data_IF_282984831552
#
_entry.id   IF_282984831552
#
_cell.length_a   1.000
_cell.length_b   1.000
_cell.length_c   1.000
_cell.angle_alpha   90.00
_cell.angle_beta   90.00
_cell.angle_gamma   90.00
#
_symmetry.space_group_name_H-M   'P 1'
#
loop_
_entity.id
_entity.type
_entity.pdbx_description
1 polymer ?
#
# COMPACT_ATOMS: atom_id res chain seq x y z
N UNK A 1 -28.37 -32.64 -20.51
CA UNK A 1 -28.76 -32.10 -19.49
C UNK A 1 -28.75 -33.81 -19.20
N UNK A 2 -27.76 -34.14 -18.25
CA UNK A 2 -28.27 -35.32 -17.25
C UNK A 2 -27.32 -35.07 -16.05
N UNK A 3 -28.35 -36.23 -14.87
CA UNK A 3 -28.09 -35.41 -13.35
C UNK A 3 -26.60 -36.29 -13.30
N UNK A 4 -25.66 -35.28 -12.86
CA UNK A 4 -24.50 -35.91 -11.51
C UNK A 4 -24.97 -36.74 -10.57
N UNK A 5 -24.14 -37.27 -9.87
CA UNK A 5 -24.51 -38.22 -8.22
C UNK A 5 -23.39 -36.97 -7.36
N UNK A 6 -24.54 -36.66 -6.60
CA UNK A 6 -23.92 -36.33 -5.37
C UNK A 6 -23.03 -37.53 -4.71
N UNK A 7 -21.61 -37.12 -4.81
CA UNK A 7 -20.35 -37.88 -3.79
C UNK A 7 -21.22 -37.19 -2.19
N UNK A 8 -21.67 -37.78 -1.38
CA UNK A 8 -21.41 -37.49 -0.05
C UNK A 8 -19.57 -37.70 0.53
N UNK A 9 -19.02 -36.33 0.72
CA UNK A 9 -17.57 -36.82 0.97
C UNK A 9 -17.37 -36.79 2.77
N UNK A 10 -17.28 -38.56 2.77
CA UNK A 10 -17.15 -38.99 4.31
C UNK A 10 -16.15 -37.85 4.69
N UNK A 11 -16.11 -37.44 5.90
CA UNK A 11 -15.20 -36.24 6.50
C UNK A 11 -14.58 -37.42 7.23
N UNK A 12 -13.06 -37.57 6.36
CA UNK A 12 -11.83 -38.78 6.73
C UNK A 12 -11.42 -38.04 8.10
N UNK A 13 -11.73 -38.24 9.67
CA UNK A 13 -11.03 -37.95 11.05
C UNK A 13 -9.55 -37.28 10.36
N UNK A 14 -8.90 -36.11 10.58
CA UNK A 14 -7.44 -36.33 10.68
C UNK A 14 -7.03 -37.00 11.64
N UNK A 15 -6.05 -37.84 11.35
CA UNK A 15 -5.02 -38.09 12.27
C UNK A 15 -4.35 -36.86 12.73
N UNK A 16 -4.90 -36.85 14.09
CA UNK A 16 -3.77 -35.96 14.81
C UNK A 16 -2.20 -36.30 15.04
N UNK A 17 -1.54 -35.91 14.64
CA UNK A 17 0.20 -36.78 14.89
C UNK A 17 -0.16 -37.11 16.00
N UNK A 18 0.59 -37.98 16.46
CA UNK A 18 1.04 -39.12 17.98
C UNK A 18 1.62 -38.13 18.65
N UNK A 19 2.80 -36.85 17.96
CA UNK A 19 3.81 -36.35 18.72
C UNK A 19 2.82 -35.57 19.52
N UNK A 20 1.83 -34.86 19.84
CA UNK A 20 0.77 -34.12 20.97
C UNK A 20 0.79 -35.03 22.17
N UNK A 21 0.77 -36.25 22.30
CA UNK A 21 0.76 -36.83 23.24
C UNK A 21 1.97 -37.82 24.13
N UNK A 22 3.31 -37.68 23.89
CA UNK A 22 4.36 -37.61 24.11
C UNK A 22 4.94 -36.48 24.37
N UNK A 23 4.73 -36.22 25.97
CA UNK A 23 5.73 -35.42 26.63
C UNK A 23 7.36 -35.59 26.75
N UNK A 24 8.42 -34.55 26.63
CA UNK A 24 9.66 -35.63 25.95
C UNK A 24 10.43 -35.59 27.28
N UNK A 25 9.71 -35.91 28.33
CA UNK A 25 10.51 -36.72 30.02
C UNK A 25 10.13 -37.70 29.42
N UNK A 26 11.68 -38.33 29.72
CA UNK A 26 11.59 -39.64 30.24
C UNK A 26 11.17 -40.03 31.42
N UNK A 27 10.34 -41.05 31.59
CA UNK A 27 9.95 -41.80 32.87
C UNK A 27 11.23 -42.43 33.54
N UNK A 28 11.80 -41.37 34.24
CA UNK A 28 12.57 -42.14 35.26
C UNK A 28 12.05 -42.80 36.37
N UNK A 29 11.68 -44.33 36.14
CA UNK A 29 11.16 -44.70 36.75
C UNK A 29 12.55 -45.60 37.81
N UNK A 30 12.51 -44.44 38.67
CA UNK A 30 13.85 -45.20 40.20
C UNK A 30 12.89 -46.11 40.77
N UNK A 31 13.51 -47.47 40.41
CA UNK A 31 13.11 -48.61 41.35
C UNK A 31 14.36 -48.63 42.38
N UNK A 32 13.96 -47.57 43.49
CA UNK A 32 14.52 -48.11 44.97
C UNK A 32 13.63 -48.88 45.35
N UNK A 33 14.48 -50.19 46.19
CA UNK A 33 14.02 -51.46 46.71
C UNK A 33 13.64 -51.05 48.14
N UNK A 34 12.40 -50.71 48.15
CA UNK A 34 11.72 -50.76 49.58
C UNK A 34 10.32 -49.78 49.44
N UNK A 35 9.31 -50.33 49.74
CA UNK A 35 7.92 -50.04 49.42
C UNK A 35 7.74 -48.54 50.21
N UNK A 36 8.44 -47.36 49.23
CA UNK A 36 7.64 -46.20 49.72
C UNK A 36 6.18 -45.96 50.12
N UNK A 37 5.67 -45.30 50.81
CA UNK A 37 4.52 -44.80 51.53
C UNK A 37 3.35 -44.52 49.59
N UNK A 38 2.17 -44.59 49.65
CA UNK A 38 1.64 -44.36 48.11
C UNK A 38 1.26 -42.99 48.13
N UNK A 39 1.25 -41.84 48.99
CA UNK A 39 1.48 -41.25 49.39
C UNK A 39 2.51 -40.38 49.06
N UNK A 40 3.67 -40.35 49.12
CA UNK A 40 4.83 -40.03 48.27
C UNK A 40 4.92 -40.19 47.39
N UNK A 41 4.24 -41.36 46.53
CA UNK A 41 4.62 -41.12 45.27
C UNK A 41 3.02 -40.50 44.54
N UNK A 42 2.34 -40.05 45.01
CA UNK A 42 1.14 -39.49 44.72
C UNK A 42 1.72 -38.37 45.09
N UNK A 43 2.13 -37.46 45.99
CA UNK A 43 2.70 -36.24 46.00
C UNK A 43 4.13 -35.96 44.69
N UNK A 44 4.96 -36.71 44.59
CA UNK A 44 5.99 -36.64 43.19
C UNK A 44 4.83 -36.46 41.79
N UNK A 45 4.06 -37.50 42.13
CA UNK A 45 3.38 -37.66 40.93
C UNK A 45 2.53 -35.89 39.71
N UNK A 46 1.54 -35.44 41.76
CA UNK A 46 1.40 -34.37 41.66
C UNK A 46 2.37 -33.44 41.65
N UNK A 47 2.95 -33.22 42.04
CA UNK A 47 4.60 -31.89 41.92
C UNK A 47 5.21 -32.20 40.34
N UNK A 48 5.34 -33.34 39.75
CA UNK A 48 5.80 -33.83 38.59
C UNK A 48 4.48 -33.13 37.43
N UNK A 49 3.24 -32.91 37.68
CA UNK A 49 2.06 -32.91 36.43
C UNK A 49 2.17 -31.52 36.57
N UNK A 50 1.91 -30.64 38.12
CA UNK A 50 1.86 -29.46 38.16
C UNK A 50 3.59 -28.81 37.73
N UNK A 51 4.33 -29.24 37.67
CA UNK A 51 5.64 -28.77 36.81
C UNK A 51 5.72 -28.85 35.47
N UNK A 52 5.54 -29.83 35.25
CA UNK A 52 4.97 -30.04 33.08
C UNK A 52 4.18 -29.03 32.86
N UNK A 53 2.62 -28.75 33.42
CA UNK A 53 1.88 -27.92 32.98
C UNK A 53 2.09 -26.36 33.46
N UNK A 54 3.06 -26.16 34.20
CA UNK A 54 3.54 -25.14 34.44
C UNK A 54 4.87 -24.74 33.42
N UNK A 55 5.67 -25.45 33.00
CA UNK A 55 6.49 -25.42 32.13
C UNK A 55 5.85 -25.45 30.76
N UNK A 56 5.00 -26.17 30.46
CA UNK A 56 3.98 -26.35 28.61
C UNK A 56 3.19 -25.09 28.79
N UNK A 57 2.61 -24.28 30.06
CA UNK A 57 2.40 -23.07 30.17
C UNK A 57 3.26 -21.77 29.59
N UNK A 58 4.04 -21.70 30.42
CA UNK A 58 5.25 -21.07 29.89
C UNK A 58 5.75 -20.75 28.27
N UNK A 59 5.41 -22.44 28.13
CA UNK A 59 6.24 -22.66 26.46
C UNK A 59 4.93 -21.87 25.70
N UNK A 60 3.51 -22.37 25.91
CA UNK A 60 2.77 -21.54 25.18
C UNK A 60 2.25 -20.39 25.25
N UNK A 61 3.25 -19.64 26.16
CA UNK A 61 2.74 -18.21 26.38
C UNK A 61 4.07 -17.33 25.57
N UNK A 62 5.17 -18.35 25.40
CA UNK A 62 6.34 -17.79 25.00
C UNK A 62 6.19 -17.75 23.15
N UNK A 63 6.09 -19.08 22.82
CA UNK A 63 5.36 -19.38 21.49
C UNK A 63 4.22 -18.47 20.81
N UNK A 64 3.12 -18.26 21.50
CA UNK A 64 2.30 -17.00 20.97
C UNK A 64 2.59 -15.66 20.69
N UNK A 65 3.88 -15.15 21.96
CA UNK A 65 4.13 -13.78 21.94
C UNK A 65 5.32 -13.79 20.78
N UNK A 66 6.03 -14.47 20.47
CA UNK A 66 6.93 -14.66 19.35
C UNK A 66 5.94 -14.82 17.70
N UNK A 67 4.86 -15.63 17.92
CA UNK A 67 4.00 -15.44 16.82
C UNK A 67 3.08 -14.61 16.84
N UNK A 68 2.54 -13.35 17.85
CA UNK A 68 1.82 -12.40 17.70
C UNK A 68 3.48 -11.12 17.28
N UNK A 69 4.39 -11.55 17.68
CA UNK A 69 5.34 -10.16 17.22
C UNK A 69 5.89 -10.17 15.97
N UNK A 70 5.91 -11.97 15.66
CA UNK A 70 6.06 -12.15 13.89
C UNK A 70 4.70 -11.64 13.05
N UNK A 71 3.65 -12.00 13.30
CA UNK A 71 2.76 -11.26 12.33
C UNK A 71 2.91 -10.40 12.47
N UNK A 72 2.86 -9.18 13.86
CA UNK A 72 2.88 -7.53 13.41
C UNK A 72 4.25 -6.96 12.83
N UNK A 73 5.20 -7.57 12.60
CA UNK A 73 6.68 -7.28 12.37
C UNK A 73 6.14 -7.54 10.59
N UNK A 74 5.42 -8.57 10.38
CA UNK A 74 4.58 -8.72 9.21
C UNK A 74 4.20 -7.97 7.84
N UNK A 75 3.31 -7.05 8.98
CA UNK A 75 1.60 -6.61 8.66
C UNK A 75 2.70 -4.99 8.31
N UNK A 76 3.73 -4.78 9.74
CA UNK A 76 4.42 -3.46 9.41
C UNK A 76 5.16 -2.95 8.36
N UNK A 77 5.66 -4.43 8.12
CA UNK A 77 6.46 -4.59 7.05
C UNK A 77 5.51 -4.58 5.25
N UNK A 78 4.66 -5.13 5.02
CA UNK A 78 3.72 -4.93 4.37
C UNK A 78 3.15 -3.43 4.08
N UNK A 79 2.73 -2.89 5.12
CA UNK A 79 2.60 -1.61 4.82
C UNK A 79 3.78 -0.33 4.47
N UNK A 80 4.51 -0.66 5.02
CA UNK A 80 6.00 0.22 4.26
C UNK A 80 6.09 -0.19 3.03
N UNK A 81 6.25 -1.66 2.49
CA UNK A 81 5.80 -2.19 0.79
C UNK A 81 4.69 -1.77 0.45
N UNK A 82 3.73 -1.24 0.86
CA UNK A 82 2.18 -0.45 0.33
C UNK A 82 2.63 0.93 0.02
N UNK A 83 3.45 1.61 1.00
CA UNK A 83 3.52 2.96 0.74
C UNK A 83 4.48 3.17 -0.01
N UNK A 84 5.36 2.50 -0.31
CA UNK A 84 6.79 2.20 -1.63
C UNK A 84 5.93 2.77 -2.69
N UNK A 85 4.92 1.18 -2.69
CA UNK A 85 4.34 1.09 -3.71
C UNK A 85 3.70 2.09 -4.07
N UNK A 86 2.62 3.36 -3.66
CA UNK A 86 2.04 4.27 -3.71
C UNK A 86 3.06 5.55 -4.27
N UNK A 87 3.91 5.74 -3.87
CA UNK A 87 5.24 6.79 -3.88
C UNK A 87 6.15 6.05 -5.48
N UNK A 88 5.90 5.11 -5.47
CA UNK A 88 6.53 4.49 -6.88
C UNK A 88 5.22 4.15 -8.12
N UNK A 89 3.91 4.50 -7.74
CA UNK A 89 2.37 5.14 -9.09
C UNK A 89 3.28 6.31 -9.35
N UNK A 90 2.55 7.05 -7.99
CA UNK A 90 2.53 8.46 -8.00
C UNK A 90 3.98 9.33 -8.49
N UNK A 91 5.23 8.40 -8.22
CA UNK A 91 6.63 9.29 -9.26
C UNK A 91 6.20 8.86 -11.27
N UNK A 92 5.80 7.18 -11.29
CA UNK A 92 5.56 6.90 -12.19
C UNK A 92 4.04 7.75 -12.89
N UNK A 93 3.28 8.27 -12.96
CA UNK A 93 2.47 9.24 -13.24
C UNK A 93 2.66 10.50 -12.80
N UNK A 94 3.67 11.16 -12.76
CA UNK A 94 4.44 12.63 -12.06
C UNK A 94 5.20 13.04 -13.70
N UNK A 95 6.20 11.57 -13.62
CA UNK A 95 6.94 11.34 -15.07
C UNK A 95 6.06 11.66 -16.16
N UNK A 96 5.01 10.68 -16.84
CA UNK A 96 4.51 10.66 -17.69
C UNK A 96 3.52 12.37 -17.64
N UNK A 97 2.99 12.61 -17.20
CA UNK A 97 2.48 14.15 -17.03
C UNK A 97 3.68 14.77 -17.36
N UNK A 98 4.99 15.08 -16.43
CA UNK A 98 5.63 16.22 -17.03
C UNK A 98 6.13 16.14 -18.67
N UNK A 99 6.48 14.70 -18.80
CA UNK A 99 6.83 14.12 -20.34
C UNK A 99 5.85 14.79 -21.23
N UNK A 100 4.24 14.06 -21.11
CA UNK A 100 3.69 15.08 -22.02
C UNK A 100 3.22 16.38 -21.88
N UNK A 101 3.73 16.86 -20.99
CA UNK A 101 3.62 18.85 -20.77
C UNK A 101 5.08 19.30 -21.84
N UNK A 102 5.86 18.75 -21.61
CA UNK A 102 6.99 18.82 -22.19
C UNK A 102 7.46 18.70 -23.69
N UNK A 103 6.84 17.28 -24.20
CA UNK A 103 6.66 17.40 -25.59
C UNK A 103 5.84 18.17 -26.46
N UNK A 104 4.60 18.37 -25.80
CA UNK A 104 3.28 19.16 -26.19
C UNK A 104 3.78 21.13 -26.31
N UNK A 105 4.52 21.17 -25.69
CA UNK A 105 4.92 22.66 -25.07
C UNK A 105 6.75 22.67 -26.31
N UNK A 106 6.53 21.90 -26.27
CA UNK A 106 8.10 21.99 -27.75
C UNK A 106 7.29 22.15 -28.84
N UNK A 107 6.13 21.30 -29.47
CA UNK A 107 5.48 20.92 -30.39
C UNK A 107 4.80 22.00 -31.05
N UNK A 108 4.38 22.91 -29.56
CA UNK A 108 3.38 24.13 -29.76
C UNK A 108 3.71 24.65 -28.44
N UNK A 109 4.44 26.14 -28.76
CA UNK A 109 3.93 26.88 -27.89
C UNK A 109 2.92 27.60 -27.16
N UNK A 110 2.11 27.92 -27.99
CA UNK A 110 0.68 28.27 -27.84
C UNK A 110 0.03 27.17 -27.36
N UNK A 111 0.27 26.31 -26.52
CA UNK A 111 -1.15 25.20 -26.71
C UNK A 111 -1.26 24.83 -25.14
N UNK A 112 -2.92 25.30 -25.18
CA UNK A 112 -3.98 25.41 -24.29
C UNK A 112 -3.66 24.44 -23.23
N UNK A 113 -4.07 25.25 -21.67
CA UNK A 113 -3.87 24.21 -20.84
C UNK A 113 -4.33 22.60 -20.45
N UNK A 114 -5.74 22.83 -21.32
CA UNK A 114 -6.71 21.85 -20.80
C UNK A 114 -6.22 20.64 -21.99
N UNK A 115 -5.31 20.87 -23.14
CA UNK A 115 -4.56 20.05 -23.71
C UNK A 115 -3.19 19.58 -23.64
N UNK A 116 -2.25 19.95 -22.72
CA UNK A 116 -1.48 19.32 -22.47
C UNK A 116 -1.37 17.86 -22.03
N UNK A 117 -2.27 17.44 -21.75
CA UNK A 117 -1.95 15.89 -21.20
C UNK A 117 -3.26 15.20 -22.16
N UNK A 118 -2.53 14.28 -22.39
CA UNK A 118 -3.37 13.54 -23.24
C UNK A 118 -4.07 12.04 -22.11
N UNK A 119 -4.96 11.08 -22.60
CA UNK A 119 -5.25 10.42 -21.85
C UNK A 119 -3.79 9.46 -22.07
N UNK A 120 -3.35 8.59 -20.75
CA UNK A 120 -2.27 7.94 -20.11
C UNK A 120 -2.54 6.64 -19.61
N UNK A 121 -2.32 5.75 -20.52
CA UNK A 121 -2.44 4.02 -20.36
C UNK A 121 -1.43 3.75 -19.02
N UNK A 122 -2.13 4.15 -18.11
CA UNK A 122 -1.32 4.27 -16.63
C UNK A 122 -2.62 3.53 -15.84
N UNK A 123 -2.25 1.98 -15.34
CA UNK A 123 -3.42 1.29 -14.57
C UNK A 123 -3.30 2.11 -13.09
N UNK A 124 -4.06 2.00 -12.42
CA UNK A 124 -3.80 2.68 -10.97
C UNK A 124 -4.97 1.68 -10.31
N UNK A 125 -4.20 -0.26 -10.08
CA UNK A 125 -4.90 -1.01 -8.77
C UNK A 125 -5.55 -0.35 -7.76
N UNK A 126 -5.42 -1.06 -7.07
CA UNK A 126 -6.68 -1.43 -5.41
C UNK A 126 -5.30 -1.72 -4.54
N UNK A 127 -4.06 -1.83 -4.65
CA UNK A 127 -3.03 -2.50 -3.75
C UNK A 127 -2.59 -1.62 -2.98
N UNK A 128 -3.55 -0.59 -2.68
CA UNK A 128 -2.93 0.62 -1.75
C UNK A 128 -4.26 0.52 -0.37
N UNK A 129 -4.74 -0.53 -0.23
CA UNK A 129 -6.06 -0.72 0.71
C UNK A 129 -5.11 -0.81 1.78
N UNK A 130 -5.03 -0.51 2.77
CA UNK A 130 -4.38 -0.74 4.47
C UNK A 130 -4.87 -1.37 5.22
N UNK A 131 -4.68 -2.72 5.89
CA UNK A 131 -5.71 -3.14 6.70
C UNK A 131 -4.84 -2.49 8.09
N UNK A 132 -5.35 -1.72 8.97
CA UNK A 132 -5.30 -1.12 9.98
C UNK A 132 -5.67 -2.00 11.18
N UNK A 133 -6.45 -2.88 11.15
CA UNK A 133 -6.62 -3.92 12.48
C UNK A 133 -5.49 -4.35 12.67
N UNK A 134 -4.78 -5.11 11.32
CA UNK A 134 -3.26 -5.67 11.69
C UNK A 134 -2.40 -4.66 12.17
N UNK A 135 -2.39 -3.29 12.09
CA UNK A 135 -1.78 -2.16 12.60
C UNK A 135 -1.97 -1.80 13.88
N UNK A 136 -3.03 -2.03 14.27
CA UNK A 136 -3.71 -1.89 15.59
C UNK A 136 -2.19 -1.93 16.65
N UNK A 137 -1.09 -2.71 16.91
CA UNK A 137 -0.22 -2.84 16.91
C UNK A 137 0.55 -1.36 17.74
N UNK A 138 0.80 -0.39 16.44
CA UNK A 138 1.42 0.89 16.70
C UNK A 138 0.52 1.66 17.51
N UNK A 139 -0.18 1.33 18.24
CA UNK A 139 -1.50 2.38 18.97
C UNK A 139 -0.46 2.48 20.25
N UNK A 140 0.21 1.35 20.43
CA UNK A 140 0.53 1.23 22.02
C UNK A 140 1.56 2.45 22.56
N UNK A 141 2.25 2.95 21.01
CA UNK A 141 3.34 3.78 21.19
C UNK A 141 2.88 5.39 21.01
N UNK A 142 3.41 6.14 21.63
CA UNK A 142 3.37 7.86 20.67
C UNK A 142 3.41 8.22 19.26
N UNK A 143 4.69 7.79 18.90
CA UNK A 143 5.24 7.61 17.50
C UNK A 143 4.48 6.65 16.52
N UNK A 144 3.93 5.29 16.91
CA UNK A 144 3.09 4.42 16.30
C UNK A 144 1.66 5.19 15.84
N UNK A 145 1.14 6.01 17.37
CA UNK A 145 -0.26 6.49 16.91
C UNK A 145 -0.13 7.42 15.63
N UNK A 146 1.41 8.69 15.28
CA UNK A 146 1.28 9.60 14.84
C UNK A 146 1.76 8.31 13.17
N UNK A 147 2.40 7.67 13.18
CA UNK A 147 2.84 7.20 12.03
C UNK A 147 1.68 6.23 11.41
N UNK A 148 0.14 5.93 12.23
CA UNK A 148 -0.82 5.64 11.85
C UNK A 148 -1.36 6.48 11.00
N UNK A 149 -2.04 7.65 11.40
CA UNK A 149 -2.33 9.01 11.25
C UNK A 149 -1.88 8.86 9.89
N UNK A 150 -0.27 9.55 9.61
CA UNK A 150 0.40 9.42 8.33
C UNK A 150 -0.13 8.53 7.62
N UNK A 151 -0.06 6.90 7.68
CA UNK A 151 -0.52 5.86 6.74
C UNK A 151 -2.06 6.37 6.29
N UNK A 152 -2.74 6.19 7.12
CA UNK A 152 -4.00 6.71 6.96
C UNK A 152 -4.24 7.86 5.56
N UNK A 153 -3.29 8.98 6.22
CA UNK A 153 -2.98 10.35 5.43
C UNK A 153 -2.59 9.71 3.80
N UNK A 154 -1.54 9.10 3.55
CA UNK A 154 -1.10 8.75 2.58
C UNK A 154 -2.26 7.58 1.60
N UNK A 155 -3.23 6.94 1.94
CA UNK A 155 -4.12 6.59 1.86
C UNK A 155 -5.37 7.22 1.35
N UNK A 156 -5.44 7.92 1.70
CA UNK A 156 -6.34 9.02 1.33
C UNK A 156 -5.99 10.34 0.44
N UNK A 157 -4.55 10.21 0.31
CA UNK A 157 -4.16 11.35 -0.51
C UNK A 157 -4.32 10.39 -2.20
N UNK A 158 -3.76 9.20 -2.27
CA UNK A 158 -3.73 8.22 -3.29
C UNK A 158 -4.87 7.66 -3.75
N UNK A 159 -5.63 7.68 -2.93
CA UNK A 159 -7.24 7.40 -3.45
C UNK A 159 -7.71 8.70 -4.06
N UNK A 160 -7.74 9.57 -3.55
CA UNK A 160 -7.79 10.95 -4.17
C UNK A 160 -7.52 11.29 -5.84
N UNK A 161 -5.95 11.07 -5.43
CA UNK A 161 -5.08 11.01 -7.09
C UNK A 161 -5.70 10.07 -8.24
N UNK A 162 -6.09 9.05 -8.03
CA UNK A 162 -6.98 7.88 -8.41
C UNK A 162 -8.28 8.10 -8.96
N UNK A 163 -8.78 8.80 -8.01
CA UNK A 163 -10.32 9.22 -8.48
C UNK A 163 -10.37 10.73 -9.55
N UNK A 164 -9.39 11.65 -9.24
CA UNK A 164 -8.55 12.83 -9.97
C UNK A 164 -8.53 12.12 -11.21
N UNK A 165 -7.42 10.88 -11.60
CA UNK A 165 -6.73 10.47 -13.04
C UNK A 165 -8.07 9.73 -13.53
N UNK A 166 -8.80 8.93 -12.38
CA UNK A 166 -9.97 8.23 -13.41
C UNK A 166 -10.76 9.37 -14.28
N UNK A 167 -11.53 9.92 -13.76
CA UNK A 167 -11.97 11.59 -14.44
C UNK A 167 -11.45 11.98 -15.30
N UNK A 168 -9.69 12.51 -15.19
CA UNK A 168 -9.17 12.83 -16.35
C UNK A 168 -9.27 12.28 -17.47
N UNK A 169 -9.14 10.97 -17.26
CA UNK A 169 -8.67 9.93 -18.16
C UNK A 169 -10.45 9.83 -19.08
N UNK A 170 -11.74 9.44 -18.18
CA UNK A 170 -12.86 9.91 -19.02
C UNK A 170 -13.24 11.01 -19.92
N UNK A 171 -12.85 12.02 -18.95
CA UNK A 171 -13.14 13.40 -19.78
C UNK A 171 -12.21 13.29 -20.83
N UNK A 172 -10.87 13.28 -20.86
CA UNK A 172 -10.34 13.21 -22.09
C UNK A 172 -10.41 12.14 -23.12
N UNK A 173 -11.15 10.81 -22.89
CA UNK A 173 -11.48 10.42 -24.22
C UNK A 173 -12.94 10.74 -24.56
N UNK A 174 -14.24 11.81 -23.54
CA UNK A 174 -15.11 12.16 -24.39
C UNK A 174 -14.52 13.41 -24.92
N UNK A 175 -13.76 14.37 -24.72
CA UNK A 175 -12.89 15.10 -25.45
C UNK A 175 -12.30 14.75 -26.82
N UNK A 176 -11.98 13.85 -26.76
CA UNK A 176 -11.27 12.80 -27.79
C UNK A 176 -12.56 12.42 -28.97
N UNK A 177 -13.72 11.64 -28.53
CA UNK A 177 -14.75 11.67 -28.79
C UNK A 177 -15.41 12.51 -29.66
N UNK A 178 -15.81 14.20 -29.10
CA UNK A 178 -16.11 14.69 -29.42
C UNK A 178 -15.41 15.52 -30.35
N UNK A 179 -13.98 15.55 -30.78
CA UNK A 179 -13.17 16.40 -31.85
C UNK A 179 -12.98 15.26 -32.85
N UNK A 180 -13.62 13.89 -32.38
CA UNK A 180 -13.92 12.85 -34.15
C UNK A 180 -13.86 13.70 -35.12
N UNK A 181 -15.42 13.99 -35.39
CA UNK A 181 -16.27 14.92 -36.30
C UNK A 181 -15.61 15.63 -36.48
N UNK A 182 -15.40 17.10 -35.97
CA UNK A 182 -14.54 18.27 -36.19
C UNK A 182 -13.42 18.18 -37.01
N UNK A 183 -12.72 17.22 -36.39
CA UNK A 183 -11.22 16.56 -37.15
C UNK A 183 -11.27 15.71 -38.49
N UNK A 184 -12.78 14.94 -38.97
CA UNK A 184 -13.06 14.36 -40.23
C UNK A 184 -13.53 15.66 -40.91
N UNK A 185 -14.33 16.83 -40.81
CA UNK A 185 -14.39 17.85 -41.70
C UNK A 185 -13.35 18.97 -41.66
N UNK A 186 -12.86 19.25 -40.54
CA UNK A 186 -11.25 19.97 -41.07
C UNK A 186 -10.07 19.48 -39.97
N UNK A 187 -9.18 18.79 -40.68
CA UNK A 187 -8.09 18.10 -40.10
C UNK A 187 -7.37 19.29 -39.55
N UNK A 188 -7.28 20.48 -39.53
CA UNK A 188 -6.32 21.76 -39.36
C UNK A 188 -6.95 22.58 -37.99
N UNK A 189 -8.25 22.28 -37.82
CA UNK A 189 -9.24 23.22 -36.97
C UNK A 189 -8.07 23.79 -35.90
N UNK A 190 -8.08 25.48 -35.81
CA UNK A 190 -7.26 25.46 -34.67
C UNK A 190 -8.01 25.24 -33.28
N UNK A 191 -7.11 26.06 -32.45
CA UNK A 191 -7.71 25.37 -31.05
C UNK A 191 -8.83 26.11 -30.01
N UNK A 192 -9.22 27.41 -31.38
CA UNK A 192 -10.79 28.20 -30.95
C UNK A 192 -11.75 27.55 -31.32
N UNK A 193 -11.62 26.88 -32.50
CA UNK A 193 -12.73 26.29 -33.49
C UNK A 193 -12.88 25.00 -32.91
N UNK A 194 -11.75 24.05 -31.79
CA UNK A 194 -11.96 23.32 -31.42
C UNK A 194 -12.87 23.77 -30.04
N UNK A 195 -12.52 24.44 -29.41
CA UNK A 195 -13.21 25.32 -28.67
C UNK A 195 -14.78 25.29 -28.46
N UNK A 196 -14.81 25.89 -29.61
CA UNK A 196 -16.38 26.31 -29.85
C UNK A 196 -17.07 25.21 -29.76
N UNK A 197 -16.43 23.99 -30.91
CA UNK A 197 -17.37 22.61 -31.05
C UNK A 197 -17.56 22.30 -29.69
N UNK A 198 -16.39 21.84 -29.05
CA UNK A 198 -16.38 20.56 -27.70
C UNK A 198 -17.26 21.43 -26.66
N UNK A 199 -17.43 23.09 -27.11
CA UNK A 199 -18.25 23.41 -25.67
C UNK A 199 -17.57 23.94 -24.27
N UNK A 200 -17.53 25.34 -23.83
CA UNK A 200 -16.94 25.91 -22.72
C UNK A 200 -17.09 24.83 -21.34
N UNK A 201 -17.98 24.22 -21.41
CA UNK A 201 -18.38 23.20 -19.54
C UNK A 201 -17.30 22.29 -20.28
N UNK A 202 -17.07 21.02 -21.31
CA UNK A 202 -15.72 20.41 -21.08
C UNK A 202 -14.72 21.01 -20.94
N UNK A 203 -14.47 21.79 -21.57
CA UNK A 203 -13.09 22.58 -21.74
C UNK A 203 -12.84 22.87 -20.22
N UNK A 204 -13.68 23.39 -19.51
CA UNK A 204 -13.34 24.07 -18.21
C UNK A 204 -13.19 22.84 -17.08
N UNK A 205 -14.13 21.56 -17.61
CA UNK A 205 -14.02 20.58 -16.54
C UNK A 205 -12.34 19.75 -16.60
N UNK A 206 -12.21 19.63 -18.04
CA UNK A 206 -10.74 19.37 -18.36
C UNK A 206 -9.52 20.36 -17.94
N UNK A 207 -9.84 21.69 -17.97
CA UNK A 207 -9.21 22.48 -17.05
C UNK A 207 -8.78 22.38 -15.87
N UNK A 208 -9.45 22.00 -14.92
CA UNK A 208 -9.82 21.89 -13.38
C UNK A 208 -9.07 20.67 -13.19
N UNK A 209 -9.73 19.71 -14.08
CA UNK A 209 -9.34 18.09 -13.54
C UNK A 209 -7.68 17.92 -13.88
N UNK A 210 -7.36 18.60 -14.95
CA UNK A 210 -5.54 18.94 -15.20
C UNK A 210 -4.75 19.41 -14.22
N UNK A 211 -5.29 20.82 -13.91
CA UNK A 211 -4.85 21.23 -12.60
C UNK A 211 -4.58 20.88 -11.33
N UNK A 212 -5.73 19.98 -11.04
CA UNK A 212 -6.03 18.92 -9.75
C UNK A 212 -4.70 17.53 -10.05
N UNK A 213 -4.75 17.31 -10.65
CA UNK A 213 -3.95 16.39 -11.58
C UNK A 213 -2.64 16.42 -10.99
N UNK A 214 -2.48 17.70 -11.92
CA UNK A 214 -0.84 18.54 -11.53
C UNK A 214 -0.45 18.89 -10.58
N UNK A 215 -1.45 19.08 -9.80
CA UNK A 215 -1.07 19.55 -8.06
C UNK A 215 -0.78 18.07 -7.25
N UNK A 216 -1.66 17.22 -7.25
CA UNK A 216 -1.24 16.37 -6.00
C UNK A 216 -0.28 15.44 -7.27
N UNK A 217 0.33 15.40 -8.49
CA UNK A 217 1.31 14.88 -8.72
C UNK A 217 2.65 15.30 -8.24
N UNK A 218 2.34 16.55 -8.08
CA UNK A 218 3.57 17.25 -7.49
C UNK A 218 4.13 17.04 -6.08
N UNK A 219 2.94 17.56 -5.35
CA UNK A 219 2.60 17.70 -4.05
C UNK A 219 2.74 16.24 -3.38
N UNK A 220 2.26 15.20 -3.81
CA UNK A 220 2.16 14.17 -2.92
C UNK A 220 3.46 12.88 -2.74
N UNK A 221 4.52 13.19 -3.97
CA UNK A 221 5.67 12.85 -3.65
C UNK A 221 6.28 13.54 -2.22
N UNK A 222 6.15 14.07 -1.70
CA UNK A 222 7.38 14.66 -0.46
C UNK A 222 6.20 14.30 1.03
N UNK A 223 4.48 14.22 0.70
CA UNK A 223 4.42 13.62 1.45
C UNK A 223 4.02 12.06 1.87
N UNK A 224 4.07 11.25 0.73
CA UNK A 224 4.29 9.73 0.69
C UNK A 224 5.69 9.47 1.42
N UNK A 225 6.99 10.22 0.95
CA UNK A 225 7.89 10.21 1.49
C UNK A 225 8.50 10.30 3.27
N UNK A 226 7.46 11.62 3.93
CA UNK A 226 7.27 12.16 5.05
C UNK A 226 6.39 10.23 5.59
N UNK A 227 5.73 10.01 5.23
CA UNK A 227 4.54 9.28 5.74
C UNK A 227 5.05 7.79 5.59
N UNK A 228 6.08 7.44 5.11
CA UNK A 228 7.04 6.23 5.04
C UNK A 228 8.03 6.74 6.12
N UNK A 229 9.01 7.66 6.03
CA UNK A 229 9.82 7.55 7.17
C UNK A 229 9.55 7.58 8.43
N UNK A 230 8.31 8.45 8.63
CA UNK A 230 7.25 8.02 10.09
C UNK A 230 7.27 7.05 10.55
N UNK A 231 6.13 5.80 9.43
CA UNK A 231 6.07 4.48 9.81
C UNK A 231 7.21 3.51 10.05
N UNK A 232 8.71 3.81 9.02
CA UNK A 232 9.57 3.18 9.64
C UNK A 232 10.38 3.19 10.90
N UNK A 233 10.13 4.74 11.15
CA UNK A 233 10.77 5.00 12.58
C UNK A 233 10.16 4.69 13.39
N UNK A 234 8.53 4.36 13.68
CA UNK A 234 7.80 3.87 14.39
C UNK A 234 8.27 2.12 14.79
N UNK A 235 8.49 1.76 13.56
CA UNK A 235 8.89 0.30 13.11
C UNK A 235 10.03 0.15 13.44
N UNK A 236 10.84 0.94 13.65
CA UNK A 236 12.03 0.86 14.17
C UNK A 236 12.26 0.58 15.50
N UNK A 237 11.69 1.45 16.29
CA UNK A 237 11.65 1.80 17.51
C UNK A 237 11.64 0.44 18.10
N UNK A 238 10.19 -0.65 17.45
CA UNK A 238 9.82 -1.23 18.40
C UNK A 238 10.50 -2.63 18.13
N UNK A 239 10.64 -2.94 16.81
CA UNK A 239 11.68 -3.88 15.77
C UNK A 239 12.66 -4.03 15.92
N UNK A 240 13.29 -2.89 16.06
CA UNK A 240 14.92 -2.75 15.69
C UNK A 240 15.33 -3.42 14.50
N UNK A 241 16.07 -3.93 13.97
CA UNK A 241 17.04 -4.12 13.11
C UNK A 241 16.45 -5.57 12.00
N UNK A 242 15.07 -5.67 12.65
CA UNK A 242 14.48 -7.09 12.11
C UNK A 242 13.50 -6.12 10.47
N UNK A 243 13.41 -4.91 10.90
CA UNK A 243 12.67 -4.03 10.09
C UNK A 243 13.33 -4.00 8.62
N UNK A 244 12.43 -4.16 7.67
CA UNK A 244 12.87 -4.37 6.23
C UNK A 244 13.28 -2.58 5.68
N UNK A 245 14.63 -2.81 5.70
CA UNK A 245 15.25 -1.69 5.06
C UNK A 245 14.85 -1.68 3.89
N UNK A 246 13.96 -0.93 3.23
CA UNK A 246 13.53 -0.36 1.76
C UNK A 246 14.06 0.32 1.37
N UNK A 247 14.54 1.14 0.11
CA UNK A 247 15.08 2.05 -0.55
C UNK A 247 13.75 3.11 -1.00
N UNK A 248 13.43 3.75 0.11
CA UNK A 248 12.22 4.90 -0.54
C UNK A 248 12.57 5.87 -1.67
N UNK A 249 14.41 5.89 -1.67
CA UNK A 249 14.25 6.89 -2.86
C UNK A 249 14.98 6.48 -3.63
N UNK A 250 13.68 6.59 -4.74
CA UNK A 250 14.55 6.30 -6.43
C UNK A 250 15.67 6.89 -6.37
N UNK A 251 16.62 5.36 -6.60
CA UNK A 251 17.63 5.22 -7.30
C UNK A 251 17.97 7.10 -8.50
N UNK A 252 19.31 7.54 -7.69
CA UNK A 252 18.89 9.15 -8.10
C UNK A 252 19.31 9.09 -9.97
N UNK A 253 19.19 7.81 -10.28
CA UNK A 253 19.43 7.72 -11.73
C UNK A 253 18.35 7.05 -12.16
N UNK A 254 17.41 7.13 -11.39
CA UNK A 254 15.92 6.78 -12.37
C UNK A 254 15.40 8.08 -12.48
N UNK A 255 14.46 7.58 -13.53
CA UNK A 255 13.86 8.69 -14.90
C UNK A 255 12.73 9.45 -13.56
N UNK A 256 12.02 9.22 -12.44
CA UNK A 256 11.59 9.61 -11.59
C UNK A 256 11.69 10.38 -10.55
N UNK A 257 13.54 10.40 -10.65
CA UNK A 257 14.11 11.55 -9.74
C UNK A 257 14.07 12.83 -9.94
N UNK A 258 13.62 13.58 -8.97
CA UNK A 258 13.61 14.95 -9.27
C UNK A 258 14.55 15.96 -10.53
N UNK A 259 16.02 15.22 -10.24
CA UNK A 259 16.76 16.02 -11.25
C UNK A 259 16.61 15.52 -12.41
N UNK A 260 16.17 14.70 -13.05
CA UNK A 260 15.93 13.77 -14.19
C UNK A 260 14.54 13.95 -14.97
N UNK A 261 13.56 15.07 -13.95
CA UNK A 261 11.99 15.20 -14.66
C UNK A 261 12.03 16.01 -15.47
N UNK A 262 11.27 16.26 -16.58
CA UNK A 262 11.42 17.40 -17.47
C UNK A 262 10.80 18.41 -16.92
N UNK A 263 11.24 19.74 -16.81
CA UNK A 263 10.90 20.58 -15.66
C UNK A 263 10.02 21.71 -16.38
N UNK A 264 8.91 21.83 -15.32
CA UNK A 264 8.11 22.16 -15.43
C UNK A 264 8.05 23.83 -16.28
N UNK A 265 7.00 24.14 -16.84
CA UNK A 265 6.70 25.54 -17.63
C UNK A 265 6.62 26.05 -16.50
N UNK A 266 7.12 27.75 -16.51
CA UNK A 266 7.30 28.36 -15.33
C UNK A 266 6.05 28.84 -14.81
N UNK A 267 4.76 28.96 -15.63
CA UNK A 267 3.30 29.37 -15.75
C UNK A 267 2.95 28.07 -14.61
N UNK A 268 3.18 27.36 -15.36
CA UNK A 268 2.50 26.00 -14.19
C UNK A 268 3.32 25.53 -13.07
N UNK A 269 4.65 26.12 -13.23
CA UNK A 269 5.21 26.51 -11.48
C UNK A 269 4.33 27.14 -10.54
N UNK A 270 4.49 28.29 -11.10
CA UNK A 270 3.47 29.11 -10.49
C UNK A 270 1.90 29.29 -9.84
N UNK A 271 1.48 28.23 -10.66
CA UNK A 271 0.47 27.45 -10.09
C UNK A 271 0.19 26.34 -9.37
N UNK A 272 1.18 25.68 -9.47
CA UNK A 272 1.44 24.19 -8.00
C UNK A 272 2.06 24.91 -6.97
N UNK A 273 2.83 26.41 -7.17
CA UNK A 273 3.39 26.79 -5.80
C UNK A 273 2.02 28.08 -5.02
N UNK A 274 1.36 28.35 -5.69
CA UNK A 274 -0.23 28.89 -5.36
C UNK A 274 -1.02 28.08 -4.45
N UNK A 275 -0.87 27.08 -4.69
CA UNK A 275 -1.66 26.11 -4.11
C UNK A 275 -1.57 25.90 -2.68
N UNK A 276 -2.39 26.07 -1.36
CA UNK A 276 -2.54 26.02 -0.36
C UNK A 276 -1.47 24.32 -0.02
N UNK A 277 -0.41 24.35 0.64
CA UNK A 277 0.11 23.11 0.97
C UNK A 277 -0.17 22.67 2.68
#
# INVERSE_FOLDING_TARGET
MLPTPNYISTITATHLPTFLFQTPFPNWIVVSGGASPWYLDALKAGLGTLFGALVAFFFAVLHRRIQERNSNLQAGNLALFKLRTIQRRTGELRLGVRHEIAEKRKAFSDTPTWSLVKPLLLTMDDIEIFDFDSLSFLLDSESGREAIKHVKYAEELFSTLKLVFTHHQDTAVEFQKSTVDLRRTNRKASWEEIEEHVGAELIGRRTSLFLSLLQQVEQNPKFNRTCFTKLEAAMQERFHARVWKLDIDFDPKSARAEPNLPPLPDDLKKIVEAFPT
#
